data_IF_813639582868
#
_entry.id   IF_813639582868
#
_cell.length_a   1.000
_cell.length_b   1.000
_cell.length_c   1.000
_cell.angle_alpha   90.00
_cell.angle_beta   90.00
_cell.angle_gamma   90.00
#
_symmetry.space_group_name_H-M   'P 1'
#
loop_
_entity.id
_entity.type
_entity.pdbx_description
1 polymer ?
#
# COMPACT_ATOMS: atom_id res chain seq x y z
N UNK A 1 -9.10 -8.05 13.18
CA UNK A 1 -10.01 -7.61 13.56
C UNK A 1 -10.78 -6.51 13.21
N UNK A 2 -10.05 -5.38 13.43
CA UNK A 2 -9.66 -4.05 14.15
C UNK A 2 -10.83 -3.39 12.95
N UNK A 3 -10.14 -3.63 11.32
CA UNK A 3 -11.15 -2.75 10.77
C UNK A 3 -12.13 -3.15 10.44
N UNK A 4 -12.34 -4.45 10.19
CA UNK A 4 -13.73 -4.99 10.25
C UNK A 4 -14.84 -4.99 11.55
N UNK A 5 -14.29 -4.59 12.51
CA UNK A 5 -15.22 -4.24 13.75
C UNK A 5 -15.00 -2.39 13.68
N UNK A 6 -14.09 -1.69 12.77
CA UNK A 6 -14.32 -0.29 12.48
C UNK A 6 -15.49 0.24 11.36
N UNK A 7 -15.49 -1.03 10.61
CA UNK A 7 -16.84 -1.09 9.58
C UNK A 7 -18.06 -1.03 10.07
N UNK A 8 -18.15 -1.82 11.23
CA UNK A 8 -19.32 -2.47 11.90
C UNK A 8 -19.89 -0.56 12.56
N UNK A 9 -18.91 -0.18 12.99
CA UNK A 9 -19.33 1.00 13.94
C UNK A 9 -19.76 2.16 13.17
N UNK A 10 -19.21 2.47 11.93
CA UNK A 10 -19.35 3.26 11.00
C UNK A 10 -20.34 3.25 9.76
N UNK A 11 -21.12 2.12 9.87
CA UNK A 11 -22.08 2.02 8.81
C UNK A 11 -23.51 2.96 9.95
N UNK A 12 -24.27 3.55 8.72
CA UNK A 12 -25.20 4.41 8.97
C UNK A 12 -26.41 3.34 9.28
N UNK A 13 -27.23 3.90 9.66
CA UNK A 13 -28.88 3.03 9.55
C UNK A 13 -29.32 2.38 8.60
N UNK A 14 -28.68 2.86 7.82
CA UNK A 14 -29.59 1.59 6.15
C UNK A 14 -28.39 0.42 5.85
N UNK A 15 -27.42 0.24 6.84
CA UNK A 15 -25.96 -0.53 6.25
C UNK A 15 -25.09 -0.29 5.40
N UNK A 16 -24.91 1.32 5.26
CA UNK A 16 -23.85 1.49 4.02
C UNK A 16 -23.46 2.34 4.47
N UNK A 17 -21.93 2.61 4.35
CA UNK A 17 -20.80 3.13 4.71
C UNK A 17 -20.88 4.59 4.44
N UNK A 18 -20.11 5.41 5.14
CA UNK A 18 -19.85 6.76 4.41
C UNK A 18 -19.33 7.08 3.51
N UNK A 19 -19.70 8.33 3.05
CA UNK A 19 -19.24 8.50 1.76
C UNK A 19 -17.81 8.91 1.37
N UNK A 20 -16.74 8.86 2.24
CA UNK A 20 -15.61 8.84 2.45
C UNK A 20 -15.11 7.56 2.84
N UNK A 21 -15.19 6.39 2.47
CA UNK A 21 -14.79 5.29 3.21
C UNK A 21 -13.26 4.77 2.70
N UNK A 22 -13.09 5.74 0.79
CA UNK A 22 -11.83 5.39 0.88
C UNK A 22 -10.94 5.76 2.14
N UNK A 23 -11.15 6.39 2.58
CA UNK A 23 -10.20 7.15 3.97
C UNK A 23 -9.61 6.39 4.97
N UNK A 24 -11.04 5.67 5.18
CA UNK A 24 -10.81 4.54 6.19
C UNK A 24 -9.83 3.15 5.67
N UNK A 25 -9.79 2.94 4.30
CA UNK A 25 -9.38 1.93 3.49
C UNK A 25 -7.82 2.82 3.27
N UNK A 26 -7.96 4.28 3.60
CA UNK A 26 -6.12 4.16 3.42
C UNK A 26 -5.61 4.04 5.04
N UNK A 27 -6.21 4.22 5.67
CA UNK A 27 -5.57 3.97 7.48
C UNK A 27 -5.83 2.08 7.31
N UNK A 28 -6.17 1.93 7.09
CA UNK A 28 -5.85 0.28 6.91
C UNK A 28 -4.75 -0.06 5.86
N UNK A 29 -4.74 0.56 4.88
CA UNK A 29 -3.88 0.44 4.06
C UNK A 29 -2.36 0.89 4.46
N UNK A 30 -2.35 1.86 5.58
CA UNK A 30 -1.03 2.48 6.10
C UNK A 30 -0.83 1.17 7.52
N UNK A 31 -1.73 1.14 8.48
CA UNK A 31 -2.14 -0.35 9.26
C UNK A 31 -1.39 -1.17 8.63
N UNK A 32 -1.83 -2.11 7.39
CA UNK A 32 -1.22 -3.08 6.91
C UNK A 32 0.32 -2.45 6.64
N UNK A 33 1.32 -1.74 5.81
CA UNK A 33 2.24 -1.21 5.79
C UNK A 33 2.95 -1.48 7.00
N UNK A 34 2.57 -0.78 7.71
CA UNK A 34 3.02 -0.65 9.13
C UNK A 34 3.20 -2.49 10.52
N UNK A 35 2.33 -3.02 10.02
CA UNK A 35 2.35 -4.23 10.51
C UNK A 35 3.64 -5.05 9.71
N UNK A 36 3.57 -5.15 8.20
CA UNK A 36 4.30 -5.30 7.31
C UNK A 36 5.68 -5.57 7.33
N UNK A 37 5.67 -4.33 7.14
CA UNK A 37 7.00 -3.33 7.14
C UNK A 37 7.95 -3.31 8.37
N UNK A 38 7.54 -3.10 9.21
CA UNK A 38 7.91 -2.60 10.51
C UNK A 38 7.39 -3.22 11.96
N UNK A 39 6.44 -4.47 11.77
CA UNK A 39 6.41 -5.17 13.02
C UNK A 39 5.43 -4.32 13.91
N UNK A 40 4.82 -3.27 13.29
CA UNK A 40 4.57 -2.20 14.26
C UNK A 40 2.61 -2.07 14.02
N UNK A 41 2.23 -1.51 15.16
CA UNK A 41 0.60 -0.87 15.26
C UNK A 41 0.78 0.44 15.20
N UNK A 42 0.07 0.88 13.99
CA UNK A 42 0.28 2.70 13.89
C UNK A 42 -0.58 3.46 14.55
N UNK A 43 -1.91 2.82 14.65
CA UNK A 43 -2.80 2.88 15.67
C UNK A 43 -3.95 3.62 14.42
N UNK A 44 -4.00 3.42 13.13
CA UNK A 44 -4.68 4.26 12.11
C UNK A 44 -6.00 3.81 12.13
N UNK A 45 -6.17 3.15 12.95
CA UNK A 45 -8.25 2.39 13.06
C UNK A 45 -8.75 2.70 14.51
N UNK A 46 -8.05 3.46 15.46
CA UNK A 46 -8.65 3.45 16.67
C UNK A 46 -9.81 4.68 16.50
N UNK A 47 -11.01 4.86 17.19
CA UNK A 47 -12.17 5.56 17.01
C UNK A 47 -11.74 6.94 17.33
N UNK A 48 -10.81 7.47 17.92
CA UNK A 48 -10.65 8.88 18.13
C UNK A 48 -9.31 9.58 17.30
N UNK A 49 -9.28 9.20 16.39
CA UNK A 49 -8.04 10.06 15.20
C UNK A 49 -9.04 10.95 14.47
N UNK A 50 -8.45 12.36 15.49
CA UNK A 50 -8.60 14.01 14.63
C UNK A 50 -7.98 14.21 13.51
N UNK A 51 -8.99 14.10 12.49
CA UNK A 51 -8.02 15.18 11.05
C UNK A 51 -6.59 15.68 11.02
N UNK A 52 -6.55 16.29 12.19
CA UNK A 52 -4.86 16.64 12.74
C UNK A 52 -4.05 15.54 13.60
N UNK A 53 -4.45 14.31 13.37
CA UNK A 53 -3.47 13.04 13.77
C UNK A 53 -2.23 12.89 12.51
N UNK A 54 -1.46 12.69 13.22
CA UNK A 54 -0.51 12.31 12.49
C UNK A 54 -0.29 11.20 11.39
N UNK A 55 -1.04 10.36 11.61
CA UNK A 55 -1.36 9.54 10.61
C UNK A 55 -2.28 9.84 9.70
N UNK A 56 -3.20 10.16 9.65
CA UNK A 56 -3.87 11.10 8.80
C UNK A 56 -3.20 12.25 7.63
N UNK A 57 -2.41 13.14 8.29
CA UNK A 57 -1.02 13.59 7.68
C UNK A 57 -0.33 13.25 6.96
N UNK A 58 0.33 12.32 7.36
CA UNK A 58 1.15 11.08 6.65
C UNK A 58 -0.15 10.66 4.92
N UNK A 59 -1.03 10.26 5.18
CA UNK A 59 -1.90 9.40 4.37
C UNK A 59 -1.98 11.15 3.19
N UNK A 60 -2.73 12.28 3.80
CA UNK A 60 -2.87 13.14 2.90
C UNK A 60 -1.32 13.68 2.50
N UNK A 61 -0.23 13.69 2.89
CA UNK A 61 1.00 13.90 2.34
C UNK A 61 1.73 12.58 0.85
N UNK A 62 1.31 11.79 1.52
CA UNK A 62 2.01 10.61 0.29
C UNK A 62 0.97 10.53 -1.05
N UNK A 63 -0.81 10.80 -0.70
CA UNK A 63 -1.36 11.22 -1.54
C UNK A 63 -1.28 12.75 -2.42
N UNK A 64 -0.79 13.35 -1.59
CA UNK A 64 -0.55 14.64 -2.32
C UNK A 64 1.21 14.72 -3.24
N UNK A 65 1.96 13.79 -2.59
CA UNK A 65 3.16 13.30 -3.51
C UNK A 65 2.94 12.63 -4.75
N UNK A 66 1.74 11.80 -4.92
CA UNK A 66 1.57 10.62 -5.97
C UNK A 66 1.32 11.28 -6.89
N UNK A 67 0.13 12.20 -6.46
CA UNK A 67 -0.65 13.15 -7.64
C UNK A 67 -0.19 14.23 -8.43
N UNK A 68 1.45 14.84 -7.66
CA UNK A 68 1.74 16.03 -8.04
C UNK A 68 2.75 15.12 -9.12
N UNK A 69 3.67 14.10 -8.02
CA UNK A 69 4.81 13.37 -9.22
C UNK A 69 4.75 13.25 -10.63
N UNK A 70 3.57 12.60 -11.13
CA UNK A 70 3.36 12.84 -12.74
C UNK A 70 3.72 14.06 -13.18
N UNK A 71 3.06 14.91 -12.79
CA UNK A 71 3.15 16.10 -13.57
C UNK A 71 4.64 16.93 -13.42
N UNK A 72 5.27 16.67 -12.34
CA UNK A 72 6.93 16.93 -11.74
C UNK A 72 7.67 16.12 -12.69
N UNK A 73 7.29 15.63 -12.66
CA UNK A 73 8.34 13.63 -13.59
C UNK A 73 7.86 13.67 -14.76
N UNK A 74 6.91 13.64 -15.24
CA UNK A 74 6.61 13.40 -16.64
C UNK A 74 6.76 14.39 -17.31
N UNK A 75 6.25 15.98 -16.81
CA UNK A 75 5.99 16.67 -17.81
C UNK A 75 7.81 17.79 -18.08
N UNK A 76 8.39 18.55 -19.60
CA UNK A 76 9.16 19.00 -19.63
C UNK A 76 9.53 19.65 -18.13
N UNK A 77 10.84 19.52 -17.38
CA UNK A 77 11.15 19.68 -16.03
C UNK A 77 11.53 21.06 -15.83
N UNK A 78 10.58 22.07 -15.89
CA UNK A 78 10.41 23.37 -15.86
C UNK A 78 11.26 23.98 -14.34
N UNK A 79 10.68 23.11 -13.22
CA UNK A 79 11.66 23.08 -12.02
C UNK A 79 12.77 23.17 -11.96
N UNK A 80 13.77 22.76 -12.77
CA UNK A 80 15.24 22.46 -12.39
C UNK A 80 15.73 23.91 -13.24
N UNK A 81 15.01 24.95 -13.69
CA UNK A 81 15.30 26.17 -14.12
C UNK A 81 14.88 27.21 -13.62
N UNK A 82 13.82 27.30 -12.72
CA UNK A 82 13.19 27.97 -12.54
C UNK A 82 11.96 27.43 -11.10
N UNK A 83 12.53 27.20 -9.74
CA UNK A 83 11.43 26.65 -8.19
C UNK A 83 9.96 26.90 -8.85
N UNK A 84 9.22 26.26 -9.82
CA UNK A 84 7.81 26.54 -9.39
C UNK A 84 6.96 26.69 -8.17
N UNK A 85 5.79 27.29 -7.80
CA UNK A 85 5.33 27.07 -6.31
C UNK A 85 4.73 25.71 -6.80
N UNK A 86 4.70 25.05 -7.51
CA UNK A 86 4.04 23.60 -7.31
C UNK A 86 5.76 22.93 -7.02
N UNK A 87 6.51 23.01 -7.26
CA UNK A 87 7.85 21.92 -7.16
C UNK A 87 8.35 22.53 -5.20
N UNK A 88 7.71 23.76 -5.02
CA UNK A 88 8.16 24.51 -3.76
C UNK A 88 7.55 23.71 -2.92
N UNK A 89 6.38 23.94 -2.96
CA UNK A 89 5.36 23.07 -2.14
C UNK A 89 5.40 21.36 -1.82
N UNK A 90 6.01 21.20 -3.70
CA UNK A 90 6.26 19.26 -3.23
C UNK A 90 7.41 19.13 -2.38
N UNK A 91 8.79 19.70 -2.56
CA UNK A 91 9.78 19.63 -1.71
C UNK A 91 8.96 19.96 -0.10
N UNK A 92 8.30 20.75 0.33
CA UNK A 92 7.76 21.22 1.34
C UNK A 92 7.14 19.80 1.94
N UNK A 93 6.31 19.40 1.38
CA UNK A 93 5.22 18.24 1.50
C UNK A 93 6.23 17.09 1.57
N UNK A 94 7.10 16.69 1.17
CA UNK A 94 8.03 15.67 1.09
C UNK A 94 9.06 15.52 2.14
N UNK A 95 9.58 16.71 2.71
CA UNK A 95 10.17 17.24 3.89
C UNK A 95 9.28 16.54 5.46
N UNK A 96 8.46 17.48 5.31
CA UNK A 96 7.32 16.91 6.17
C UNK A 96 6.95 15.42 6.48
N UNK A 97 6.80 14.66 5.18
CA UNK A 97 6.39 13.69 5.20
C UNK A 97 7.87 12.46 5.83
N UNK A 98 8.77 12.69 5.22
CA UNK A 98 10.31 12.10 5.94
C UNK A 98 10.06 12.20 7.38
N UNK A 99 10.26 13.66 7.65
CA UNK A 99 10.55 13.95 9.01
C UNK A 99 9.18 13.37 9.88
N UNK A 100 7.97 13.10 9.87
CA UNK A 100 7.08 12.69 10.26
C UNK A 100 6.78 10.68 10.40
N UNK A 101 7.43 10.56 9.10
CA UNK A 101 7.52 8.95 9.26
C UNK A 101 9.20 8.76 9.47
N UNK A 102 10.06 8.75 9.99
CA UNK A 102 11.35 9.06 10.39
C UNK A 102 10.99 8.77 11.81
N UNK A 103 10.11 9.23 12.54
CA UNK A 103 9.56 8.93 14.09
C UNK A 103 9.54 7.79 13.93
N UNK A 104 8.49 6.92 13.46
CA UNK A 104 7.59 6.12 13.38
C UNK A 104 8.90 5.17 13.06
N UNK A 105 9.65 4.78 11.82
CA UNK A 105 10.60 3.89 11.93
C UNK A 105 11.60 3.85 12.39
N UNK A 106 12.35 5.07 13.19
CA UNK A 106 12.98 5.12 14.12
C UNK A 106 13.06 4.78 15.43
N UNK A 107 11.61 4.35 15.96
CA UNK A 107 11.16 3.69 17.29
C UNK A 107 10.78 2.73 16.59
N UNK A 108 10.58 2.23 15.63
CA UNK A 108 10.23 0.91 15.15
C UNK A 108 12.07 0.06 15.37
N UNK A 109 12.43 0.58 14.53
CA UNK A 109 14.10 -0.21 14.35
C UNK A 109 14.54 -0.20 15.57
N UNK A 110 14.69 0.84 16.83
CA UNK A 110 14.70 0.65 18.02
C UNK A 110 14.63 -0.62 18.76
N UNK A 111 12.95 -0.52 18.55
CA UNK A 111 12.49 -1.98 19.36
C UNK A 111 13.20 -2.91 18.25
N UNK A 112 13.17 -2.90 17.50
CA UNK A 112 13.66 -4.27 15.98
C UNK A 112 15.24 -4.58 16.87
N UNK A 113 15.67 -3.47 17.30
CA UNK A 113 17.35 -4.07 17.46
C UNK A 113 17.46 -4.73 19.28
N UNK A 114 16.43 -4.54 19.81
CA UNK A 114 15.97 -5.04 20.93
C UNK A 114 15.15 -6.25 21.07
N UNK A 115 14.68 -6.51 19.82
CA UNK A 115 13.82 -8.19 19.88
C UNK A 115 14.94 -8.98 19.98
N UNK A 116 15.29 -10.12 20.42
CA UNK A 116 15.55 -11.44 20.10
C UNK A 116 14.30 -12.40 19.39
N UNK A 117 14.58 -12.21 18.03
CA UNK A 117 14.18 -13.30 16.89
C UNK A 117 14.60 -14.75 17.02
N UNK A 118 13.13 -15.27 17.38
CA UNK A 118 13.64 -17.00 17.97
C UNK A 118 13.72 -17.34 16.34
N UNK A 119 13.33 -17.25 15.45
CA UNK A 119 13.36 -17.92 13.91
C UNK A 119 13.15 -16.53 13.11
N UNK A 120 13.80 -16.71 11.87
CA UNK A 120 13.88 -16.06 10.43
C UNK A 120 12.34 -16.12 9.50
N UNK A 121 11.80 -16.63 10.28
CA UNK A 121 10.23 -16.90 9.69
C UNK A 121 9.49 -15.29 10.42
N UNK A 122 9.81 -15.32 11.55
CA UNK A 122 9.44 -14.17 12.44
C UNK A 122 9.59 -12.66 12.40
N UNK A 123 10.60 -12.33 11.14
CA UNK A 123 11.08 -11.24 11.03
C UNK A 123 10.28 -10.47 9.89
N UNK A 124 9.93 -9.09 9.98
CA UNK A 124 9.21 -8.11 9.29
C UNK A 124 10.61 -8.03 7.84
N UNK A 125 9.67 -7.19 7.23
CA UNK A 125 10.31 -6.97 5.79
C UNK A 125 11.58 -5.88 6.14
N UNK A 126 11.85 -5.08 6.77
CA UNK A 126 12.96 -4.41 7.68
C UNK A 126 14.01 -5.39 8.10
N UNK A 127 13.08 -5.97 9.82
CA UNK A 127 14.05 -7.26 9.77
C UNK A 127 15.30 -7.82 9.19
N UNK A 128 14.37 -7.94 8.12
CA UNK A 128 15.22 -9.44 7.08
C UNK A 128 16.01 -8.18 6.62
N UNK A 129 16.52 -7.31 6.01
CA UNK A 129 17.68 -6.60 5.19
C UNK A 129 18.14 -5.59 6.47
N UNK A 130 17.66 -5.84 7.46
CA UNK A 130 18.84 -5.24 8.32
C UNK A 130 20.16 -6.49 8.95
N UNK A 131 19.03 -7.68 8.90
CA UNK A 131 19.91 -8.86 9.06
C UNK A 131 20.74 -9.56 8.28
N UNK A 132 20.65 -8.77 6.48
CA UNK A 132 21.13 -9.18 5.59
C UNK A 132 22.33 -7.88 5.03
N UNK A 133 21.93 -7.19 5.30
CA UNK A 133 22.77 -5.86 4.59
C UNK A 133 23.61 -4.60 5.57
N UNK A 134 24.29 -4.50 5.85
CA UNK A 134 25.08 -4.05 6.71
C UNK A 134 24.85 -2.35 6.91
N UNK A 135 24.40 -1.48 5.92
CA UNK A 135 23.98 -0.38 5.70
C UNK A 135 22.06 -0.33 6.42
N UNK A 136 22.32 0.20 7.69
CA UNK A 136 20.88 0.79 8.09
C UNK A 136 19.95 1.77 7.36
N UNK A 137 20.85 2.68 6.04
CA UNK A 137 19.99 3.52 5.40
C UNK A 137 19.05 2.80 4.64
N UNK A 138 19.27 1.53 3.97
CA UNK A 138 18.46 0.89 2.88
C UNK A 138 17.36 0.87 3.83
N UNK A 139 17.60 0.14 5.66
CA UNK A 139 16.02 -0.46 5.70
C UNK A 139 14.83 1.17 5.96
N UNK A 140 15.45 2.18 6.20
CA UNK A 140 15.35 3.66 6.06
C UNK A 140 14.50 3.61 4.87
N UNK A 141 15.08 3.73 4.12
CA UNK A 141 15.11 3.79 2.32
C UNK A 141 13.56 3.12 2.11
N UNK A 142 14.07 1.90 2.31
CA UNK A 142 12.89 0.99 1.88
C UNK A 142 11.50 1.41 3.17
N UNK A 143 11.90 1.72 4.07
CA UNK A 143 10.42 1.64 5.16
C UNK A 143 9.08 3.12 4.69
N UNK A 144 10.28 3.93 4.27
CA UNK A 144 9.91 5.36 3.57
C UNK A 144 8.92 5.07 2.67
N UNK A 145 10.16 4.58 1.65
CA UNK A 145 8.92 4.02 0.29
C UNK A 145 7.92 3.08 -0.07
N UNK A 146 7.81 2.42 1.21
CA UNK A 146 6.60 1.09 1.63
C UNK A 146 5.73 2.10 1.69
N UNK A 147 6.00 3.01 2.89
CA UNK A 147 4.95 3.70 3.54
C UNK A 147 4.29 4.86 2.41
N UNK A 148 5.09 5.77 1.48
CA UNK A 148 4.81 6.68 0.07
C UNK A 148 3.99 5.88 -0.35
N UNK A 149 4.67 4.86 -1.29
CA UNK A 149 4.39 4.47 -2.16
C UNK A 149 2.51 3.36 -2.08
N UNK A 150 3.10 2.47 -0.85
CA UNK A 150 1.98 1.58 -0.52
C UNK A 150 0.56 1.99 -0.29
N UNK A 151 0.37 3.43 0.47
CA UNK A 151 -1.08 3.44 1.07
C UNK A 151 -1.67 3.58 -0.39
N UNK A 152 -1.50 4.62 -1.21
CA UNK A 152 -2.66 5.09 -2.02
C UNK A 152 -2.87 3.72 -3.25
N UNK A 153 -1.87 2.67 -4.03
CA UNK A 153 -1.71 1.70 -4.33
C UNK A 153 -2.50 0.76 -3.87
N UNK A 154 -2.25 -0.11 -2.71
CA UNK A 154 -3.20 -0.97 -1.99
C UNK A 154 -4.19 -0.32 -1.59
N UNK A 155 -4.66 0.96 -1.09
CA UNK A 155 -6.37 1.26 -1.17
C UNK A 155 -7.17 1.45 -2.25
N UNK A 156 -6.20 1.82 -3.68
CA UNK A 156 -7.00 1.62 -4.71
C UNK A 156 -7.42 0.50 -5.35
N UNK A 157 -6.38 -0.39 -4.94
CA UNK A 157 -6.96 -1.99 -5.38
C UNK A 157 -8.20 -2.48 -4.34
N UNK A 158 -8.02 -2.39 -3.22
CA UNK A 158 -9.01 -2.57 -2.74
C UNK A 158 -9.88 -2.12 -2.80
N UNK A 159 -10.52 -0.87 -3.21
CA UNK A 159 -11.33 -0.20 -3.67
C UNK A 159 -12.17 -0.26 -4.71
N UNK A 160 -11.48 -1.00 -5.55
CA UNK A 160 -11.15 -1.54 -7.44
C UNK A 160 -11.82 -3.34 -6.77
N UNK A 161 -11.58 -3.81 -5.77
CA UNK A 161 -11.87 -5.06 -5.49
C UNK A 161 -13.04 -4.92 -4.96
N UNK A 162 -13.11 -4.44 -4.52
CA UNK A 162 -14.94 -4.02 -3.17
C UNK A 162 -16.06 -3.92 -3.67
N UNK A 163 -15.67 -2.50 -5.13
CA UNK A 163 -16.50 -2.19 -5.57
C UNK A 163 -16.84 -3.19 -6.84
N UNK A 164 -16.02 -3.97 -7.70
CA UNK A 164 -16.49 -5.24 -8.60
C UNK A 164 -17.04 -6.16 -7.68
N UNK A 165 -16.50 -6.13 -6.45
CA UNK A 165 -18.08 -7.67 -6.11
C UNK A 165 -18.83 -6.76 -5.77
N UNK A 166 -19.33 -6.34 -5.08
CA UNK A 166 -20.72 -5.03 -4.84
C UNK A 166 -21.45 -5.09 -6.41
N UNK A 167 -20.70 -4.89 -7.14
CA UNK A 167 -21.67 -4.72 -8.70
C UNK A 167 -21.97 -6.14 -9.27
N UNK A 168 -21.31 -7.34 -8.74
CA UNK A 168 -21.38 -8.25 -9.35
C UNK A 168 -21.81 -9.57 -8.58
N UNK A 169 -23.09 -9.71 -7.66
CA UNK A 169 -23.45 -10.84 -6.83
C UNK A 169 -23.15 -12.40 -6.89
N UNK A 170 -23.13 -12.51 -8.32
CA UNK A 170 -23.08 -14.00 -8.54
C UNK A 170 -21.34 -14.61 -8.33
N UNK A 171 -20.96 -13.53 -8.44
CA UNK A 171 -19.08 -13.28 -8.17
C UNK A 171 -18.52 -13.18 -7.29
N UNK A 172 -19.56 -12.45 -6.35
CA UNK A 172 -19.55 -12.52 -4.50
C UNK A 172 -19.51 -14.01 -4.36
N UNK A 173 -20.98 -14.50 -4.49
CA UNK A 173 -21.25 -15.75 -4.24
C UNK A 173 -20.51 -16.65 -4.22
N UNK A 174 -20.10 -16.99 -5.69
CA UNK A 174 -18.69 -17.78 -5.36
C UNK A 174 -17.56 -17.82 -4.73
N UNK A 175 -17.44 -16.49 -4.56
CA UNK A 175 -15.79 -16.52 -4.08
C UNK A 175 -16.38 -16.57 -2.33
N UNK A 176 -17.48 -16.21 -1.84
CA UNK A 176 -18.00 -16.87 -0.22
C UNK A 176 -17.95 -18.52 -0.04
N UNK A 177 -18.63 -19.09 -1.86
CA UNK A 177 -18.41 -20.59 -1.41
C UNK A 177 -17.59 -21.17 -1.38
N UNK A 178 -16.75 -20.09 -2.15
CA UNK A 178 -14.98 -20.83 -2.33
C UNK A 178 -14.20 -21.20 -0.57
N UNK A 179 -14.54 -19.40 -0.24
CA UNK A 179 -13.47 -19.72 1.20
C UNK A 179 -14.41 -20.41 2.29
N UNK A 180 -15.65 -20.37 2.25
CA UNK A 180 -16.52 -21.63 2.89
C UNK A 180 -16.22 -22.81 2.99
N UNK A 181 -15.15 -23.11 2.21
CA UNK A 181 -14.92 -24.69 1.81
C UNK A 181 -13.27 -24.84 2.32
N UNK A 182 -12.79 -23.77 1.87
CA UNK A 182 -11.33 -23.27 2.38
C UNK A 182 -11.24 -23.35 4.03
N UNK A 183 -12.39 -22.54 4.89
CA UNK A 183 -11.58 -22.25 6.12
C UNK A 183 -13.20 -22.55 6.73
N UNK A 184 -13.93 -23.65 7.12
CA UNK A 184 -14.97 -24.11 6.82
C UNK A 184 -15.74 -23.59 8.53
N UNK A 185 -14.22 -23.84 9.35
CA UNK A 185 -14.42 -22.91 10.69
C UNK A 185 -13.71 -21.19 10.63
N UNK A 186 -14.73 -20.69 10.71
CA UNK A 186 -14.38 -19.06 10.92
C UNK A 186 -13.45 -18.61 12.07
N UNK A 187 -13.17 -19.11 12.85
CA UNK A 187 -12.24 -19.08 14.40
C UNK A 187 -10.94 -19.42 13.95
N UNK A 188 -10.85 -20.44 13.04
CA UNK A 188 -9.11 -20.53 12.66
C UNK A 188 -8.58 -19.84 11.95
N UNK A 189 -7.08 -19.78 12.55
CA UNK A 189 -6.35 -18.66 11.44
C UNK A 189 -5.98 -18.81 10.43
N UNK A 190 -6.23 -17.97 9.25
CA UNK A 190 -6.03 -18.21 8.16
C UNK A 190 -4.52 -18.58 7.76
N UNK A 191 -4.14 -19.91 7.13
CA UNK A 191 -2.38 -20.08 6.54
C UNK A 191 -2.18 -19.43 5.12
N UNK A 192 -0.82 -19.77 5.11
CA UNK A 192 -0.43 -19.66 3.14
C UNK A 192 -1.38 -20.71 2.65
N UNK A 193 -1.35 -21.85 3.55
CA UNK A 193 -1.88 -22.93 2.87
C UNK A 193 -3.70 -22.99 2.28
N UNK A 194 -3.86 -22.03 3.06
CA UNK A 194 -5.37 -22.26 2.66
C UNK A 194 -5.45 -20.45 1.48
N UNK A 195 -4.60 -19.73 1.29
CA UNK A 195 -4.15 -18.82 0.46
C UNK A 195 -3.83 -19.47 -0.85
N UNK A 196 -3.48 -20.94 -0.63
CA UNK A 196 -2.99 -21.68 -1.59
C UNK A 196 -4.26 -22.09 -2.57
N UNK A 197 -5.25 -22.86 -1.80
CA UNK A 197 -6.25 -23.31 -2.32
C UNK A 197 -7.53 -22.23 -2.67
N UNK A 198 -7.30 -20.77 -2.70
CA UNK A 198 -8.35 -19.55 -3.14
C UNK A 198 -8.12 -19.27 -4.18
N UNK A 199 -8.12 -20.38 -5.40
CA UNK A 199 -7.81 -20.20 -6.99
C UNK A 199 -8.70 -19.07 -7.56
N UNK A 200 -10.02 -19.25 -6.82
CA UNK A 200 -11.04 -18.50 -7.98
C UNK A 200 -10.87 -16.91 -7.45
N UNK A 201 -10.49 -16.56 -5.79
CA UNK A 201 -10.37 -15.62 -5.60
C UNK A 201 -8.91 -14.62 -6.16
N UNK A 202 -7.97 -15.62 -6.19
CA UNK A 202 -7.03 -15.14 -6.83
C UNK A 202 -7.21 -14.67 -7.96
N UNK A 203 -7.69 -15.18 -8.96
CA UNK A 203 -8.67 -15.48 -10.48
C UNK A 203 -9.35 -13.62 -10.53
N UNK A 204 -10.24 -13.94 -9.33
CA UNK A 204 -11.09 -12.82 -9.89
C UNK A 204 -10.15 -11.19 -9.07
N UNK A 205 -9.27 -10.84 -8.42
CA UNK A 205 -7.93 -10.32 -7.97
C UNK A 205 -7.40 -9.67 -9.24
N UNK A 206 -6.58 -11.23 -9.97
CA UNK A 206 -6.46 -10.46 -11.37
C UNK A 206 -7.07 -9.93 -11.93
N UNK A 207 -8.37 -10.58 -12.31
CA UNK A 207 -9.16 -10.11 -13.61
C UNK A 207 -9.98 -8.63 -13.02
N UNK A 208 -10.25 -8.20 -11.94
CA UNK A 208 -10.21 -6.45 -11.34
C UNK A 208 -8.78 -6.26 -12.03
N UNK A 209 -7.47 -6.30 -11.72
CA UNK A 209 -6.28 -5.61 -12.12
C UNK A 209 -6.03 -5.84 -13.64
N UNK A 210 -6.65 -6.60 -14.20
CA UNK A 210 -6.96 -6.43 -16.01
C UNK A 210 -7.48 -5.57 -16.26
N UNK A 211 -8.49 -5.20 -15.65
CA UNK A 211 -10.07 -4.05 -16.30
C UNK A 211 -9.46 -2.77 -15.43
N UNK A 212 -8.78 -2.68 -14.05
CA UNK A 212 -9.01 -1.28 -13.27
C UNK A 212 -7.46 -1.48 -12.83
N UNK A 213 -6.34 -1.30 -13.69
CA UNK A 213 -5.28 -1.41 -13.07
C UNK A 213 -4.55 -0.24 -12.12
N UNK A 214 -3.91 -0.11 -11.26
CA UNK A 214 -3.51 1.01 -10.70
C UNK A 214 -2.19 1.65 -10.65
N UNK A 215 -1.44 0.96 -11.86
CA UNK A 215 -0.33 1.48 -12.63
C UNK A 215 -0.70 2.02 -14.10
N UNK A 216 -0.03 2.92 -14.73
CA UNK A 216 -0.88 3.39 -16.27
C UNK A 216 0.03 2.57 -17.21
N UNK A 217 0.90 2.06 -16.77
CA UNK A 217 1.97 0.59 -17.24
C UNK A 217 3.39 0.72 -17.22
N UNK A 218 4.16 -0.23 -17.89
CA UNK A 218 5.15 -0.59 -17.46
C UNK A 218 5.90 -0.27 -18.36
N UNK A 219 7.62 0.63 -18.14
CA UNK A 219 8.20 1.30 -18.56
C UNK A 219 9.31 0.56 -18.90
N UNK A 220 10.14 0.27 -19.53
CA UNK A 220 11.45 0.11 -19.78
C UNK A 220 12.74 0.59 -20.62
N UNK A 221 13.48 0.85 -20.34
CA UNK A 221 14.63 1.05 -21.40
C UNK A 221 15.41 -0.05 -21.51
N UNK A 222 16.07 -0.01 -23.47
CA UNK A 222 15.91 -1.33 -23.77
C UNK A 222 18.17 -0.85 -23.81
N UNK A 223 18.43 -1.98 -22.91
CA UNK A 223 19.96 -2.37 -23.04
C UNK A 223 20.52 -2.68 -23.98
N UNK A 224 19.90 -3.19 -25.33
CA UNK A 224 20.84 -3.56 -26.33
C UNK A 224 19.76 -3.20 -27.64
N UNK A 225 19.64 -3.66 -28.85
CA UNK A 225 18.99 -2.62 -30.13
C UNK A 225 17.59 -4.59 -30.35
N UNK A 226 16.44 -4.31 -30.11
CA UNK A 226 15.92 -5.20 -29.76
C UNK A 226 14.51 -4.88 -31.35
N UNK A 227 14.49 -6.24 -31.63
CA UNK A 227 12.80 -6.20 -32.53
C UNK A 227 11.90 -6.40 -31.81
N UNK A 228 11.11 -5.82 -32.23
CA UNK A 228 9.14 -5.91 -30.92
C UNK A 228 8.43 -5.49 -32.63
N UNK A 229 8.03 -6.66 -32.79
CA UNK A 229 6.85 -6.50 -33.77
C UNK A 229 7.26 -6.32 -35.05
N UNK A 230 8.31 -7.00 -35.27
CA UNK A 230 8.60 -6.76 -36.74
C UNK A 230 10.04 -5.41 -36.74
N UNK A 231 9.68 -4.80 -35.78
CA UNK A 231 10.54 -3.09 -35.93
C UNK A 231 12.10 -3.10 -34.96
N UNK A 232 13.08 -2.66 -35.54
CA UNK A 232 14.44 -2.35 -34.75
C UNK A 232 14.25 -1.98 -34.34
N UNK A 233 13.84 -1.80 -32.43
CA UNK A 233 13.87 -0.52 -31.78
C UNK A 233 15.52 -0.30 -30.96
N UNK A 234 16.23 0.79 -31.08
CA UNK A 234 17.45 0.94 -30.66
C UNK A 234 17.22 0.51 -29.14
N UNK A 235 18.60 0.52 -28.79
CA UNK A 235 19.22 0.43 -27.46
C UNK A 235 19.08 1.88 -26.39
N UNK A 236 18.15 2.39 -25.88
CA UNK A 236 18.44 3.26 -25.06
C UNK A 236 16.61 4.37 -25.24
N UNK A 237 15.72 3.38 -26.01
CA UNK A 237 14.44 3.84 -25.92
C UNK A 237 14.06 3.34 -25.05
#
# INVERSE_FOLDING_TARGET
MDFIDRIQKIKNRNDEMPADFDNEIHKWALECIGRVALDVRLGCLEDTISPDSEPQKIINAAKFALRNVAELELKAPYWRYIPTPLWSRYVRNMDYFIEVCMKYIDAALVRLKNKKAINDEDLSLVERILAKENDPKIAYILALDLILVGIDTISMAICSILYQLATRPNEQEKIYEEWKKILPDSSAPLTTSHLDQAIYTKAFVREVFRVYSTVIGNGRTLQHDTVICGYQIPKGV
#
